data_IF_686765550663
#
_entry.id   IF_686765550663
#
_cell.length_a   1.000
_cell.length_b   1.000
_cell.length_c   1.000
_cell.angle_alpha   90.00
_cell.angle_beta   90.00
_cell.angle_gamma   90.00
#
_symmetry.space_group_name_H-M   'P 1'
#
loop_
_entity.id
_entity.type
_entity.pdbx_description
1 polymer ?
#
# COMPACT_ATOMS: atom_id res chain seq x y z
N UNK A 1 -44.37 -30.37 23.84
CA UNK A 1 -42.99 -29.55 22.39
C UNK A 1 -41.67 -28.94 23.17
N UNK A 2 -40.89 -29.24 23.33
CA UNK A 2 -40.20 -28.03 23.54
C UNK A 2 -39.18 -27.73 22.67
N UNK A 3 -39.97 -26.45 21.85
CA UNK A 3 -38.96 -26.21 20.78
C UNK A 3 -37.76 -25.04 20.79
N UNK A 4 -36.66 -26.00 21.33
CA UNK A 4 -35.46 -24.73 21.72
C UNK A 4 -35.43 -24.12 20.45
N UNK A 5 -35.66 -23.18 20.98
CA UNK A 5 -35.17 -21.79 19.92
C UNK A 5 -33.79 -21.44 19.94
N UNK A 6 -33.08 -22.54 19.62
CA UNK A 6 -32.04 -22.12 19.16
C UNK A 6 -31.59 -20.60 18.64
N UNK A 7 -30.88 -19.66 19.26
CA UNK A 7 -31.33 -18.24 18.72
C UNK A 7 -30.31 -18.75 17.08
N UNK A 8 -31.48 -18.68 15.87
CA UNK A 8 -30.54 -18.02 14.72
C UNK A 8 -29.08 -17.54 15.26
N UNK A 9 -27.99 -18.08 14.55
CA UNK A 9 -27.05 -16.86 14.48
C UNK A 9 -27.64 -16.23 13.41
N UNK A 10 -26.85 -15.21 14.15
CA UNK A 10 -26.82 -13.90 13.19
C UNK A 10 -26.50 -14.61 11.79
N UNK A 11 -26.63 -15.30 10.66
CA UNK A 11 -26.34 -15.81 9.47
C UNK A 11 -26.09 -14.10 9.34
N UNK A 12 -24.80 -13.26 9.23
CA UNK A 12 -24.42 -12.37 8.37
C UNK A 12 -24.47 -12.90 6.94
N UNK A 13 -25.45 -12.75 5.93
CA UNK A 13 -25.63 -12.99 4.69
C UNK A 13 -23.94 -12.77 3.88
N UNK A 14 -22.98 -12.23 4.32
CA UNK A 14 -21.89 -12.06 3.99
C UNK A 14 -21.85 -11.00 2.97
N UNK A 15 -23.32 -9.92 3.38
CA UNK A 15 -23.50 -8.76 2.91
C UNK A 15 -22.28 -7.62 3.50
N UNK A 16 -20.89 -7.23 3.13
CA UNK A 16 -20.60 -6.32 3.10
C UNK A 16 -21.13 -4.77 2.33
N UNK A 17 -21.60 -3.93 2.76
CA UNK A 17 -22.14 -2.72 1.86
C UNK A 17 -21.20 -1.79 1.30
N UNK A 18 -21.42 -1.47 -0.14
CA UNK A 18 -19.91 -1.13 -0.68
C UNK A 18 -19.42 0.00 0.30
N UNK A 19 -18.36 0.32 -0.24
CA UNK A 19 -17.47 1.56 0.39
C UNK A 19 -17.34 2.94 -0.01
N UNK A 20 -17.45 3.83 0.65
CA UNK A 20 -17.65 5.22 -0.38
C UNK A 20 -16.61 5.35 -1.54
N UNK A 21 -15.17 4.65 -1.53
CA UNK A 21 -14.41 4.30 -2.99
C UNK A 21 -15.56 3.86 -3.71
N UNK A 22 -15.75 2.54 -3.10
CA UNK A 22 -16.93 1.94 -4.20
C UNK A 22 -18.50 3.12 -5.01
N UNK A 23 -18.68 3.49 -4.36
CA UNK A 23 -19.62 4.44 -4.92
C UNK A 23 -19.17 5.50 -5.48
N UNK A 24 -17.94 6.31 -5.53
CA UNK A 24 -17.13 7.21 -5.98
C UNK A 24 -16.70 6.42 -7.43
N UNK A 25 -16.17 5.32 -7.58
CA UNK A 25 -15.87 4.92 -8.76
C UNK A 25 -16.68 4.15 -9.61
N UNK A 26 -18.22 4.05 -9.03
CA UNK A 26 -19.50 3.87 -9.97
C UNK A 26 -19.96 5.36 -10.78
N UNK A 27 -19.92 6.20 -9.55
CA UNK A 27 -20.22 7.40 -10.26
C UNK A 27 -19.28 7.85 -11.53
N UNK A 28 -18.17 7.93 -11.35
CA UNK A 28 -16.98 7.93 -12.33
C UNK A 28 -17.76 6.91 -13.74
N UNK A 29 -17.59 5.65 -13.42
CA UNK A 29 -18.27 4.93 -14.49
C UNK A 29 -19.26 4.91 -15.43
N UNK A 30 -20.60 5.52 -14.55
CA UNK A 30 -21.62 6.04 -15.26
C UNK A 30 -21.84 7.73 -15.77
N UNK A 31 -20.67 8.34 -15.48
CA UNK A 31 -20.48 9.64 -16.41
C UNK A 31 -21.09 10.67 -15.69
N UNK A 32 -21.41 10.16 -13.94
CA UNK A 32 -21.80 11.08 -13.17
C UNK A 32 -20.80 12.22 -12.48
N UNK A 33 -19.56 12.05 -12.84
CA UNK A 33 -18.29 12.53 -12.18
C UNK A 33 -17.69 12.86 -13.39
N UNK A 34 -16.77 13.73 -13.25
CA UNK A 34 -15.42 13.88 -13.84
C UNK A 34 -14.21 12.80 -13.33
N UNK A 35 -13.76 12.76 -14.66
CA UNK A 35 -12.20 12.11 -13.98
C UNK A 35 -11.49 13.03 -12.62
N UNK A 36 -11.34 14.21 -12.73
CA UNK A 36 -10.90 15.25 -12.15
C UNK A 36 -11.40 15.12 -10.52
N UNK A 37 -12.69 14.91 -10.45
CA UNK A 37 -13.55 14.83 -9.27
C UNK A 37 -13.13 13.69 -8.84
N UNK A 38 -13.09 12.50 -9.50
CA UNK A 38 -13.15 10.90 -8.90
C UNK A 38 -11.08 11.21 -8.60
N UNK A 39 -10.15 11.70 -9.23
CA UNK A 39 -9.06 11.90 -8.50
C UNK A 39 -8.94 12.65 -7.30
N UNK A 40 -9.45 13.40 -7.14
CA UNK A 40 -9.90 14.60 -5.94
C UNK A 40 -10.00 14.06 -4.84
N UNK A 41 -11.22 13.81 -5.19
CA UNK A 41 -11.79 12.53 -4.09
C UNK A 41 -10.80 11.00 -3.38
N UNK A 42 -10.11 10.68 -4.47
CA UNK A 42 -8.97 9.63 -4.58
C UNK A 42 -8.04 9.98 -3.30
N UNK A 43 -7.70 10.92 -3.53
CA UNK A 43 -6.38 11.46 -3.21
C UNK A 43 -6.60 12.34 -1.28
N UNK A 44 -7.75 12.45 -1.26
CA UNK A 44 -8.50 13.03 -0.09
C UNK A 44 -8.70 11.72 0.59
N UNK A 45 -8.95 10.75 0.11
CA UNK A 45 -9.55 9.49 0.69
C UNK A 45 -8.46 8.52 0.98
N UNK A 46 -7.63 8.42 0.30
CA UNK A 46 -5.86 8.28 1.31
C UNK A 46 -5.37 8.72 1.97
N UNK A 47 -5.20 10.49 1.69
CA UNK A 47 -4.71 11.09 3.19
C UNK A 47 -5.49 10.52 4.27
N UNK A 48 -7.07 10.98 4.23
CA UNK A 48 -7.82 10.59 5.64
C UNK A 48 -8.02 9.06 5.81
N UNK A 49 -7.88 8.17 5.30
CA UNK A 49 -8.00 6.95 5.65
C UNK A 49 -6.44 6.20 6.24
N UNK A 50 -5.31 6.54 5.23
CA UNK A 50 -3.69 6.40 5.62
C UNK A 50 -3.28 7.34 6.51
N UNK A 51 -3.64 7.84 7.24
CA UNK A 51 -2.79 8.78 8.43
C UNK A 51 -1.88 8.03 8.59
N UNK A 52 -0.47 7.89 8.36
CA UNK A 52 0.69 7.03 9.26
C UNK A 52 0.40 5.73 9.51
N UNK A 53 0.49 4.67 8.75
CA UNK A 53 0.76 3.47 9.06
C UNK A 53 2.37 3.50 9.53
N UNK A 54 2.57 3.93 10.67
CA UNK A 54 3.34 3.82 11.76
C UNK A 54 4.10 2.51 11.22
N UNK A 55 5.17 2.48 9.95
CA UNK A 55 6.40 2.13 10.16
C UNK A 55 7.03 2.65 10.87
N UNK A 56 7.16 2.21 12.23
CA UNK A 56 8.60 2.54 12.84
C UNK A 56 9.59 1.87 12.26
N UNK A 57 9.99 2.70 11.39
CA UNK A 57 11.45 2.58 10.85
C UNK A 57 12.10 2.22 12.31
N UNK A 58 12.41 1.40 13.07
CA UNK A 58 13.29 0.63 13.72
C UNK A 58 14.48 1.32 12.93
N UNK A 59 15.32 2.65 13.01
CA UNK A 59 15.99 3.28 12.82
C UNK A 59 17.71 2.39 13.31
N UNK A 60 17.87 1.50 12.42
CA UNK A 60 18.93 0.86 12.66
C UNK A 60 20.46 1.77 13.10
N UNK A 61 20.20 2.29 13.92
CA UNK A 61 21.57 3.10 13.88
C UNK A 61 22.63 1.90 13.80
N UNK A 62 23.13 2.25 12.64
CA UNK A 62 24.45 1.49 12.00
C UNK A 62 25.21 2.19 12.76
N UNK A 63 25.48 1.76 13.90
CA UNK A 63 26.19 2.23 15.21
C UNK A 63 27.38 0.78 14.62
N UNK A 64 28.67 1.27 13.62
CA UNK A 64 29.52 0.47 13.25
C UNK A 64 29.68 -0.27 11.85
N UNK A 65 30.43 -0.41 11.20
CA UNK A 65 31.88 -0.18 11.36
C UNK A 65 32.68 0.81 10.32
N UNK A 66 33.39 2.10 10.31
CA UNK A 66 34.17 2.27 9.52
C UNK A 66 35.64 1.62 8.97
N UNK A 67 35.19 0.42 8.10
CA UNK A 67 36.43 0.07 7.21
C UNK A 67 36.37 0.00 5.55
N UNK A 68 37.37 0.49 5.41
CA UNK A 68 38.13 -0.01 4.07
C UNK A 68 37.73 0.46 3.09
N UNK A 69 38.50 1.84 2.51
CA UNK A 69 38.50 2.38 1.49
C UNK A 69 39.82 1.15 0.76
N UNK A 70 39.17 0.22 -0.54
CA UNK A 70 39.94 -0.88 -0.93
C UNK A 70 39.77 0.01 -2.80
N UNK A 71 40.96 0.89 -2.69
CA UNK A 71 41.67 0.94 -3.95
C UNK A 71 41.39 -0.17 -4.79
N UNK A 72 41.06 -0.07 -5.98
CA UNK A 72 41.40 -1.02 -7.22
C UNK A 72 41.96 0.24 -8.71
N UNK A 73 43.28 0.14 -8.23
CA UNK A 73 43.67 0.97 -9.59
C UNK A 73 43.40 0.17 -10.55
N UNK A 74 42.91 0.38 -11.56
CA UNK A 74 42.82 -0.55 -13.10
C UNK A 74 44.12 -0.32 -13.75
N UNK A 75 44.89 -0.69 -13.73
CA UNK A 75 46.41 -0.78 -14.79
C UNK A 75 45.99 -1.45 -15.94
N UNK A 76 45.97 -0.54 -17.15
CA UNK A 76 45.61 -1.42 -18.29
C UNK A 76 46.97 -1.19 -18.71
N UNK A 77 47.34 -2.72 -18.41
CA UNK A 77 48.39 -3.04 -19.68
C UNK A 77 48.23 -3.17 -20.84
N UNK A 78 49.02 -2.40 -21.59
CA UNK A 78 49.18 -2.27 -22.94
C UNK A 78 49.79 -3.85 -23.20
N UNK A 79 49.89 -4.18 -24.16
CA UNK A 79 50.37 -5.41 -25.16
C UNK A 79 49.84 -6.18 -26.04
N UNK A 80 49.87 -6.41 -26.66
CA UNK A 80 49.42 -7.63 -28.14
C UNK A 80 49.92 -6.90 -29.23
N UNK A 81 51.12 -7.73 -29.25
CA UNK A 81 51.99 -8.17 -30.70
C UNK A 81 51.56 -9.31 -31.66
N UNK A 82 50.97 -9.12 -32.58
CA UNK A 82 51.34 -10.06 -33.61
C UNK A 82 51.17 -9.22 -35.19
#
# INVERSE_FOLDING_TARGET
>A
MNLSSSPRSSDSDGYSPPTELDRMAQKARNGEITEEQYIIFHEEYIKNNFTQSEVEMDSIKDDGDELGSSETHSRVDTDTDL
#
